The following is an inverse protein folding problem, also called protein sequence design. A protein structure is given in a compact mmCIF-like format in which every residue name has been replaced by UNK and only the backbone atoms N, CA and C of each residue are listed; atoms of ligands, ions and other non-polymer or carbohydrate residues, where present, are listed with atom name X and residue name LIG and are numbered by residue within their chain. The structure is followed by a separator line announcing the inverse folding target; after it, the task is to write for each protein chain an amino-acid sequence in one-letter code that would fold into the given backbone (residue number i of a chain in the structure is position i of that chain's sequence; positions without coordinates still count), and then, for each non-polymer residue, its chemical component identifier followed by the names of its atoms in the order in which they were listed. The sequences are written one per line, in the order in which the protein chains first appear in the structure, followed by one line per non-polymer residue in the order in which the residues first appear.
data_IF_215074752934
#
_entry.id   IF_215074752934
#
_cell.length_a   1.000
_cell.length_b   1.000
_cell.length_c   1.000
_cell.angle_alpha   90.00
_cell.angle_beta   90.00
_cell.angle_gamma   90.00
#
_symmetry.space_group_name_H-M   'P 1'
#
loop_
_entity.id
_entity.type
_entity.pdbx_description
1 polymer ?
#
# COMPACT_ATOMS: atom_id res chain seq x y z
N UNK A 1 7.37 -35.54 -6.74
CA UNK A 1 6.24 -34.51 -6.07
C UNK A 1 6.31 -32.84 -6.80
N UNK A 2 5.44 -32.46 -7.08
CA UNK A 2 5.41 -31.14 -7.73
C UNK A 2 4.34 -30.60 -6.80
N UNK A 3 4.93 -29.09 -6.56
CA UNK A 3 4.02 -27.70 -5.71
C UNK A 3 4.00 -26.51 -6.66
N UNK A 4 3.12 -26.21 -6.24
CA UNK A 4 2.12 -24.75 -7.03
C UNK A 4 1.89 -23.68 -5.84
N UNK A 5 1.91 -22.58 -6.29
CA UNK A 5 2.02 -21.22 -5.47
C UNK A 5 0.32 -21.21 -5.50
N UNK A 6 0.44 -21.03 -4.36
CA UNK A 6 -1.44 -20.40 -3.40
C UNK A 6 -1.31 -18.76 -3.36
N UNK A 7 0.08 -18.26 -3.31
CA UNK A 7 -0.04 -16.82 -3.32
C UNK A 7 1.24 -16.27 -4.45
N UNK A 8 1.32 -14.93 -4.41
CA UNK A 8 1.72 -14.75 -5.61
C UNK A 8 3.36 -14.65 -4.90
N UNK A 9 4.42 -15.47 -5.95
CA UNK A 9 5.37 -15.85 -5.58
C UNK A 9 6.54 -14.62 -5.39
N UNK A 10 7.08 -14.57 -4.02
CA UNK A 10 8.34 -13.63 -4.51
C UNK A 10 9.43 -13.94 -5.38
N UNK A 11 10.20 -13.10 -6.01
CA UNK A 11 10.64 -13.21 -6.97
C UNK A 11 10.24 -12.96 -8.68
N UNK A 12 9.12 -13.54 -8.34
CA UNK A 12 8.29 -13.73 -9.94
C UNK A 12 8.43 -12.52 -10.54
N UNK A 13 8.91 -11.93 -12.25
CA UNK A 13 9.46 -10.70 -12.65
C UNK A 13 8.02 -9.97 -12.82
N UNK A 14 6.67 -10.31 -12.79
CA UNK A 14 5.73 -9.72 -12.87
C UNK A 14 4.98 -9.57 -11.29
N UNK A 15 4.84 -10.10 -10.54
CA UNK A 15 4.57 -10.25 -8.73
C UNK A 15 4.86 -8.66 -8.64
N UNK A 16 5.98 -7.87 -8.56
CA UNK A 16 5.76 -6.18 -8.43
C UNK A 16 4.37 -5.56 -9.03
N UNK A 17 4.42 -5.34 -10.70
CA UNK A 17 3.93 -5.43 -11.22
C UNK A 17 1.85 -5.15 -10.71
N UNK A 18 1.52 -6.55 -10.30
CA UNK A 18 0.65 -7.22 -10.18
C UNK A 18 0.38 -6.32 -8.55
N UNK A 19 0.95 -6.52 -7.56
CA UNK A 19 0.97 -6.13 -6.78
C UNK A 19 0.48 -4.33 -6.52
N UNK A 20 1.10 -3.70 -7.10
CA UNK A 20 0.84 -2.48 -8.04
C UNK A 20 -0.19 -2.13 -8.25
N UNK A 21 -0.79 -2.81 -9.29
CA UNK A 21 -1.97 -2.33 -9.56
C UNK A 21 -3.10 -3.11 -9.04
N UNK A 22 -3.06 -3.87 -7.94
CA UNK A 22 -4.13 -4.00 -6.94
C UNK A 22 -4.18 -3.05 -5.64
N UNK A 23 -2.94 -2.51 -5.10
CA UNK A 23 -3.13 -1.34 -4.07
C UNK A 23 -3.45 -0.10 -4.70
N UNK A 24 -3.53 0.16 -6.23
CA UNK A 24 -4.13 1.17 -6.65
C UNK A 24 -5.02 0.96 -6.74
N UNK A 25 -6.06 -0.15 -7.23
CA UNK A 25 -7.37 -0.30 -7.39
C UNK A 25 -8.16 -0.12 -5.96
N UNK A 26 -7.02 -0.55 -4.39
CA UNK A 26 -7.83 -0.37 -3.63
C UNK A 26 -7.63 0.97 -2.98
N UNK A 27 -6.63 2.06 -3.33
CA UNK A 27 -6.87 3.24 -2.67
C UNK A 27 -7.69 3.87 -3.71
N UNK A 28 -8.03 3.67 -4.97
CA UNK A 28 -8.80 4.60 -5.79
C UNK A 28 -10.44 4.34 -5.43
N UNK A 29 -10.99 3.20 -5.22
CA UNK A 29 -11.85 2.80 -4.44
C UNK A 29 -12.18 3.50 -3.09
N UNK A 30 -11.19 3.05 -1.89
CA UNK A 30 -11.38 3.98 -1.22
C UNK A 30 -11.01 5.69 -0.90
N UNK A 31 -11.31 6.33 -1.94
CA UNK A 31 -11.07 8.25 -2.09
C UNK A 31 -10.13 8.61 -1.38
N UNK A 32 -8.88 7.72 -1.50
CA UNK A 32 -7.22 7.99 -1.17
C UNK A 32 -6.52 9.31 -2.33
N UNK A 33 -7.22 9.82 -2.84
CA UNK A 33 -6.40 10.57 -4.01
C UNK A 33 -5.29 11.32 -4.19
N UNK A 34 -4.78 11.81 -2.51
CA UNK A 34 -3.32 12.63 -2.52
C UNK A 34 -2.30 11.55 -2.03
N UNK A 35 -1.90 10.67 -2.48
CA UNK A 35 -0.63 9.41 -2.22
C UNK A 35 0.16 9.75 -3.70
N UNK A 36 1.44 9.07 -3.49
CA UNK A 36 2.37 8.38 -4.48
C UNK A 36 2.60 7.32 -4.23
N UNK A 37 2.12 6.17 -5.24
CA UNK A 37 2.76 4.93 -5.03
C UNK A 37 3.75 4.48 -5.69
N UNK A 38 5.37 3.95 -4.86
CA UNK A 38 6.00 3.19 -5.94
C UNK A 38 6.60 2.01 -5.24
N UNK A 39 6.17 1.34 -6.34
CA UNK A 39 6.47 -0.08 -6.75
C UNK A 39 6.04 -0.85 -4.84
N UNK A 40 6.42 -0.72 -3.95
CA UNK A 40 6.13 -1.66 -2.21
C UNK A 40 6.32 -0.38 -1.32
N UNK A 41 6.34 1.11 -2.08
CA UNK A 41 6.04 2.12 -1.15
C UNK A 41 4.68 3.07 -1.29
N UNK A 42 4.12 3.56 0.18
CA UNK A 42 3.56 4.88 -0.28
C UNK A 42 3.82 5.61 0.30
N UNK A 43 3.79 6.95 -0.32
CA UNK A 43 4.25 8.47 0.09
C UNK A 43 2.70 9.49 0.44
N UNK A 44 2.34 9.91 1.02
CA UNK A 44 1.36 10.83 1.75
C UNK A 44 1.61 11.93 1.81
N UNK A 45 1.54 13.04 1.82
CA UNK A 45 1.44 14.28 1.75
C UNK A 45 0.42 15.61 2.12
N UNK A 46 1.06 16.57 2.64
CA UNK A 46 -0.12 17.62 3.54
C UNK A 46 1.16 19.03 3.79
N UNK A 47 -0.26 19.93 3.95
CA UNK A 47 0.49 21.29 4.50
C UNK A 47 0.85 21.28 6.01
N UNK A 48 0.16 20.57 6.49
CA UNK A 48 -0.19 20.17 8.40
C UNK A 48 0.45 19.11 8.40
N UNK A 49 0.79 18.39 9.69
CA UNK A 49 1.30 17.27 9.93
C UNK A 49 -0.13 16.75 10.67
N UNK A 50 -1.18 17.36 10.77
CA UNK A 50 -2.43 16.50 11.43
C UNK A 50 -3.10 16.10 9.64
N UNK A 51 -2.84 16.93 8.75
CA UNK A 51 -3.46 16.42 7.09
C UNK A 51 -2.80 15.05 6.91
N UNK A 52 -1.81 15.11 6.94
CA UNK A 52 -1.11 13.97 6.99
C UNK A 52 -0.67 12.53 7.15
N UNK A 53 -1.31 13.02 8.46
CA UNK A 53 -1.53 11.81 9.71
C UNK A 53 -3.05 11.26 9.91
N UNK A 54 -3.84 11.68 9.43
CA UNK A 54 -5.00 11.70 8.56
C UNK A 54 -5.52 10.95 7.52
N UNK A 55 -4.64 11.50 6.52
CA UNK A 55 -4.73 10.97 5.51
C UNK A 55 -3.71 9.53 5.19
N UNK A 56 -3.05 9.16 6.14
CA UNK A 56 -2.11 8.59 6.39
C UNK A 56 -2.99 7.22 7.28
N UNK A 57 -3.63 7.65 7.91
CA UNK A 57 -4.66 6.38 8.42
C UNK A 57 -5.53 6.20 7.99
N UNK A 58 -6.28 6.63 7.01
CA UNK A 58 -7.24 6.08 5.91
C UNK A 58 -6.93 5.74 5.28
N UNK A 59 -5.48 5.75 4.47
CA UNK A 59 -4.75 4.94 3.74
C UNK A 59 -4.28 2.95 4.44
N UNK A 60 -3.84 3.37 5.69
CA UNK A 60 -3.78 2.18 6.52
C UNK A 60 -5.10 1.16 6.83
N UNK A 61 -6.40 2.25 7.10
CA UNK A 61 -7.58 1.68 7.03
C UNK A 61 -7.78 0.84 5.52
N UNK A 62 -8.13 1.15 4.79
CA UNK A 62 -8.23 1.02 3.21
C UNK A 62 -7.45 -0.54 2.69
N UNK A 63 -5.89 -0.18 3.26
CA UNK A 63 -5.14 -1.50 2.91
C UNK A 63 -5.70 -2.63 4.05
N UNK A 64 -5.38 -2.57 5.05
CA UNK A 64 -6.44 -3.90 5.99
C UNK A 64 -7.49 -3.90 5.50
N UNK A 65 -8.51 -3.16 4.81
CA UNK A 65 -9.92 -3.81 4.59
C UNK A 65 -9.64 -4.38 3.30
N UNK A 66 -9.06 -4.13 2.60
CA UNK A 66 -8.26 -5.17 1.29
C UNK A 66 -7.48 -6.22 1.51
N UNK A 67 -7.22 -6.37 2.94
CA UNK A 67 -5.82 -7.23 3.23
C UNK A 67 -4.72 -7.67 3.13
N UNK A 68 -4.24 -6.38 2.74
CA UNK A 68 -3.20 -6.35 2.59
C UNK A 68 -2.27 -6.41 4.16
N UNK A 69 -0.91 -6.69 4.37
CA UNK A 69 -0.22 -6.59 5.62
C UNK A 69 0.99 -5.19 5.31
N UNK A 70 0.59 -4.47 6.68
CA UNK A 70 1.57 -3.48 6.75
C UNK A 70 2.86 -3.80 7.47
N UNK A 71 3.79 -3.61 7.13
CA UNK A 71 5.18 -3.39 8.12
C UNK A 71 5.04 -2.44 8.92
N UNK A 72 4.96 -2.26 10.16
CA UNK A 72 4.82 -1.18 10.83
C UNK A 72 6.41 -1.00 11.40
N UNK A 73 7.23 -1.91 11.67
CA UNK A 73 8.42 -1.47 11.25
C UNK A 73 9.30 -0.32 10.04
N UNK A 74 8.80 -0.25 8.96
CA UNK A 74 8.49 0.87 7.50
C UNK A 74 7.71 1.83 7.63
N UNK A 75 7.19 2.14 8.48
CA UNK A 75 6.04 3.56 8.89
C UNK A 75 7.02 4.11 9.21
N UNK A 76 7.02 5.16 8.24
CA UNK A 76 7.76 6.85 9.02
C UNK A 76 6.75 7.91 9.02
N UNK A 77 6.62 8.63 10.75
CA UNK A 77 6.73 9.50 10.67
C UNK A 77 6.44 10.71 10.13
N UNK A 78 5.60 11.98 9.83
CA UNK A 78 5.95 12.91 8.83
C UNK A 78 7.07 13.98 9.81
N UNK A 79 7.89 14.73 8.35
CA UNK A 79 9.10 14.72 8.45
C UNK A 79 8.77 16.61 8.91
#
# INVERSE_FOLDING_TARGET
MQYTWNRLPQGWKHSPTICHGLIQAALEKGEATEHLQYINDIIVWGNTALEVFEKGEKIIQILLEASFAIKKSKVKGPA
#
